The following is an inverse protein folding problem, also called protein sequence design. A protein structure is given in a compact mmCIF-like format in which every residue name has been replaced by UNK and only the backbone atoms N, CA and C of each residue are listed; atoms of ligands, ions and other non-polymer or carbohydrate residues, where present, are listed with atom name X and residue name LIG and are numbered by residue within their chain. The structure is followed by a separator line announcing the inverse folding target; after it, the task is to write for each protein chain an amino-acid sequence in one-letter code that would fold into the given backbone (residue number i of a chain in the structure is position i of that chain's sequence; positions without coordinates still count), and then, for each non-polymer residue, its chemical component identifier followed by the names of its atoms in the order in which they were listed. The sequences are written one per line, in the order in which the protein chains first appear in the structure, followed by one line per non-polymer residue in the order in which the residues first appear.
data_IF_297804835974
#
_entry.id   IF_297804835974
#
_cell.length_a   1.000
_cell.length_b   1.000
_cell.length_c   1.000
_cell.angle_alpha   90.00
_cell.angle_beta   90.00
_cell.angle_gamma   90.00
#
_symmetry.space_group_name_H-M   'P 1'
#
loop_
_entity.id
_entity.type
_entity.pdbx_description
1 polymer ?
#
# COMPACT_ATOMS: atom_id res chain seq x y z
N UNK A 1 5.42 12.49 6.85
CA UNK A 1 5.96 12.70 8.51
C UNK A 1 7.48 12.12 8.51
N UNK A 2 8.06 12.81 9.48
CA UNK A 2 9.37 12.43 9.40
C UNK A 2 9.79 11.23 10.34
N UNK A 3 11.21 10.52 10.15
CA UNK A 3 11.18 9.32 10.40
C UNK A 3 12.12 9.81 12.17
N UNK A 4 11.28 8.96 13.05
CA UNK A 4 11.80 8.87 14.52
C UNK A 4 12.66 7.69 15.23
N UNK A 5 13.22 8.23 15.86
CA UNK A 5 14.11 6.51 16.95
C UNK A 5 13.39 5.63 16.83
N UNK A 6 11.97 5.70 17.23
CA UNK A 6 11.22 4.09 17.18
C UNK A 6 11.42 3.37 16.00
N UNK A 7 11.32 4.07 14.57
CA UNK A 7 11.32 3.56 13.39
C UNK A 7 13.00 2.49 13.22
N UNK A 8 13.65 3.04 13.83
CA UNK A 8 15.07 2.17 13.54
C UNK A 8 15.02 0.85 13.78
N UNK A 9 14.41 0.46 14.78
CA UNK A 9 14.73 -1.42 14.73
C UNK A 9 13.72 -1.77 13.82
N UNK A 10 12.48 -1.04 13.49
CA UNK A 10 11.42 -1.52 12.07
C UNK A 10 12.32 -1.69 11.21
N UNK A 11 13.25 -0.14 10.51
CA UNK A 11 13.87 -0.37 9.35
C UNK A 11 14.64 -1.53 9.35
N UNK A 12 15.74 -1.57 10.44
CA UNK A 12 16.86 -2.83 10.33
C UNK A 12 16.17 -4.45 10.22
N UNK A 13 14.57 -4.80 10.94
CA UNK A 13 14.42 -5.88 11.16
C UNK A 13 13.30 -5.88 9.47
N UNK A 14 13.07 -5.14 8.66
CA UNK A 14 12.38 -4.94 7.42
C UNK A 14 13.87 -4.66 6.50
N UNK A 15 14.68 -4.67 6.66
CA UNK A 15 15.98 -4.78 5.59
C UNK A 15 16.62 -6.36 5.62
N UNK A 16 15.98 -6.48 7.56
CA UNK A 16 16.56 -8.40 7.52
C UNK A 16 15.68 -9.79 6.44
N UNK A 17 14.31 -8.81 6.56
CA UNK A 17 13.59 -9.78 5.89
C UNK A 17 13.66 -9.16 4.50
N UNK A 18 13.71 -8.25 4.00
CA UNK A 18 13.92 -7.68 2.36
C UNK A 18 15.04 -8.71 1.88
N UNK A 19 15.93 -8.56 2.83
CA UNK A 19 17.67 -9.88 2.44
C UNK A 19 17.42 -11.09 2.36
N UNK A 20 16.55 -12.02 3.54
CA UNK A 20 16.18 -13.40 3.28
C UNK A 20 15.51 -13.43 1.98
N UNK A 21 14.33 -12.37 1.70
CA UNK A 21 13.49 -12.75 0.63
C UNK A 21 14.59 -12.47 -0.67
N UNK A 22 15.09 -11.44 -0.89
CA UNK A 22 16.25 -11.41 -1.89
C UNK A 22 17.08 -12.31 -2.37
N UNK A 23 17.55 -13.36 -1.41
CA UNK A 23 18.47 -14.32 -1.89
C UNK A 23 17.91 -15.50 -0.45
N UNK A 24 18.79 -16.73 -1.02
CA UNK A 24 18.81 -18.13 -0.17
C UNK A 24 20.27 -17.90 0.65
N UNK A 25 21.33 -16.93 0.21
CA UNK A 25 22.86 -17.28 0.02
C UNK A 25 23.32 -16.16 1.39
N UNK A 26 23.28 -16.42 2.31
CA UNK A 26 23.46 -16.32 3.91
C UNK A 26 24.83 -15.21 3.63
N UNK A 27 25.74 -15.59 3.20
CA UNK A 27 26.64 -14.27 2.38
C UNK A 27 26.21 -13.16 1.56
N UNK A 28 25.13 -13.00 0.36
CA UNK A 28 24.82 -12.03 -0.05
C UNK A 28 23.41 -11.28 0.72
N UNK A 29 22.74 -12.13 1.63
CA UNK A 29 21.81 -11.55 2.98
C UNK A 29 22.65 -10.68 4.18
N UNK A 30 24.57 -10.81 4.50
CA UNK A 30 25.04 -10.39 5.25
C UNK A 30 25.39 -9.08 4.65
N UNK A 31 25.84 -9.08 3.14
CA UNK A 31 26.30 -7.88 2.16
C UNK A 31 25.51 -6.96 2.25
N UNK A 32 23.93 -7.63 2.39
CA UNK A 32 22.83 -6.35 2.32
C UNK A 32 22.98 -6.01 3.74
N UNK A 33 22.77 -6.76 4.45
CA UNK A 33 22.46 -5.87 5.77
C UNK A 33 23.82 -4.87 5.82
N UNK A 34 25.04 -5.25 6.07
CA UNK A 34 26.38 -4.57 6.08
C UNK A 34 25.89 -2.74 5.13
N UNK A 35 25.57 -3.30 3.92
CA UNK A 35 25.57 -2.01 3.36
C UNK A 35 24.46 -1.04 3.59
N UNK A 36 22.93 -1.84 4.62
CA UNK A 36 21.98 -1.29 4.90
C UNK A 36 22.18 -0.38 5.99
N UNK A 37 22.92 -1.03 7.00
CA UNK A 37 23.65 -0.64 8.41
C UNK A 37 24.54 0.65 8.05
N UNK A 38 25.72 0.48 7.12
CA UNK A 38 26.31 1.51 6.69
C UNK A 38 25.50 2.85 5.90
N UNK A 39 24.35 2.36 5.60
CA UNK A 39 23.39 3.67 4.77
C UNK A 39 22.66 4.94 6.00
N UNK A 40 22.25 3.73 6.82
CA UNK A 40 21.71 3.82 7.95
C UNK A 40 22.30 4.93 8.87
N UNK A 41 23.25 4.63 8.86
CA UNK A 41 24.48 5.16 9.86
C UNK A 41 24.37 6.99 9.79
N UNK A 42 24.08 6.96 8.12
CA UNK A 42 23.91 8.64 7.57
C UNK A 42 22.87 8.65 7.40
N UNK A 43 21.23 8.52 7.57
CA UNK A 43 20.33 8.94 7.82
C UNK A 43 19.79 9.93 8.07
N UNK A 44 18.99 10.62 7.21
CA UNK A 44 18.43 11.67 7.57
C UNK A 44 17.03 11.53 8.02
N UNK A 45 17.12 11.88 9.14
CA UNK A 45 15.76 11.53 9.75
C UNK A 45 14.47 12.59 9.43
N UNK A 46 14.56 13.58 8.26
CA UNK A 46 13.63 14.51 8.49
C UNK A 46 13.23 13.67 7.27
N UNK A 47 13.66 12.73 6.32
CA UNK A 47 12.79 11.68 5.37
C UNK A 47 11.85 10.97 6.13
N UNK A 48 10.91 11.08 5.19
CA UNK A 48 10.18 9.59 5.98
C UNK A 48 10.29 7.93 6.07
N UNK A 49 9.89 7.35 6.68
CA UNK A 49 10.47 5.79 6.59
C UNK A 49 10.54 5.01 5.51
N UNK A 50 9.29 4.96 4.65
CA UNK A 50 9.66 4.69 3.36
C UNK A 50 10.82 5.29 2.14
N UNK A 51 11.39 6.15 2.45
CA UNK A 51 12.85 6.52 2.33
C UNK A 51 14.04 5.93 2.07
N UNK A 52 13.88 5.55 3.89
CA UNK A 52 15.15 4.16 3.81
C UNK A 52 14.28 3.02 3.75
N UNK A 53 13.51 2.49 3.54
CA UNK A 53 12.85 1.36 2.74
C UNK A 53 13.17 1.22 1.10
N UNK A 54 12.94 2.32 0.90
CA UNK A 54 13.32 2.68 -0.50
C UNK A 54 15.03 2.18 -0.70
N UNK A 55 15.80 2.78 -0.01
CA UNK A 55 16.84 2.63 -0.19
C UNK A 55 17.70 1.28 0.23
N UNK A 56 16.89 0.90 1.26
CA UNK A 56 17.26 -0.72 1.39
C UNK A 56 16.74 -1.97 0.36
N UNK A 57 15.84 -1.11 -0.56
CA UNK A 57 14.96 -2.31 -1.76
C UNK A 57 16.52 -1.61 -2.88
N UNK A 58 16.92 -0.67 -3.07
CA UNK A 58 17.77 -0.62 -4.15
C UNK A 58 18.96 -1.20 -3.74
N UNK A 59 19.52 -1.35 -2.16
CA UNK A 59 20.65 -2.39 -2.06
C UNK A 59 20.79 -3.90 -2.22
N UNK A 60 19.03 -3.89 -1.68
CA UNK A 60 18.68 -5.91 -2.07
C UNK A 60 18.49 -5.88 -3.73
N UNK A 61 17.78 -4.78 -4.57
CA UNK A 61 18.30 -5.46 -5.64
C UNK A 61 19.09 -5.50 -6.49
N UNK A 62 20.57 -4.78 -6.23
CA UNK A 62 21.58 -4.59 -6.66
C UNK A 62 22.43 -6.38 -6.84
N UNK A 63 22.48 -7.18 -4.86
CA UNK A 63 22.68 -8.26 -4.53
C UNK A 63 21.73 -9.20 -5.04
N UNK A 64 20.65 -8.88 -5.59
CA UNK A 64 20.09 -10.17 -6.14
C UNK A 64 20.33 -10.62 -7.77
N UNK A 65 20.83 -9.45 -8.01
CA UNK A 65 20.86 -9.56 -9.39
C UNK A 65 19.88 -9.10 -10.61
N UNK A 66 18.99 -8.06 -9.64
CA UNK A 66 17.88 -7.56 -10.46
C UNK A 66 16.55 -8.15 -10.67
N UNK A 67 16.53 -9.58 -10.62
CA UNK A 67 15.09 -10.31 -9.93
C UNK A 67 13.93 -10.02 -8.61
N UNK A 68 13.50 -9.64 -9.05
CA UNK A 68 11.78 -9.81 -8.33
C UNK A 68 11.49 -11.14 -7.46
N UNK A 69 11.75 -10.90 -6.17
CA UNK A 69 11.81 -12.19 -5.01
C UNK A 69 10.42 -12.40 -4.76
N UNK A 70 9.74 -11.68 -4.91
CA UNK A 70 8.33 -11.52 -4.29
C UNK A 70 7.62 -11.94 -5.44
N UNK A 71 7.66 -12.07 -6.05
CA UNK A 71 6.45 -12.38 -7.47
C UNK A 71 5.99 -14.11 -7.19
N UNK A 72 6.21 -14.91 -6.49
CA UNK A 72 5.58 -15.66 -5.93
C UNK A 72 4.40 -15.60 -4.73
N UNK A 73 4.79 -14.79 -3.72
CA UNK A 73 4.09 -14.35 -3.23
C UNK A 73 3.14 -13.16 -3.59
N UNK A 74 3.34 -12.17 -4.42
CA UNK A 74 1.96 -11.53 -5.17
C UNK A 74 1.27 -12.39 -5.90
N UNK A 75 1.63 -13.19 -6.53
CA UNK A 75 0.97 -13.98 -7.19
C UNK A 75 -0.51 -14.64 -6.26
N UNK A 76 0.55 -15.37 -4.99
CA UNK A 76 -0.55 -15.75 -4.57
C UNK A 76 -1.49 -14.92 -3.74
N UNK A 77 -1.50 -14.03 -3.33
CA UNK A 77 -1.61 -12.90 -2.48
C UNK A 77 -2.84 -12.36 -3.96
N UNK A 78 -2.76 -12.70 -4.62
CA UNK A 78 -3.87 -12.10 -5.56
C UNK A 78 -4.45 -13.27 -6.14
N UNK A 79 -4.21 -14.09 -6.18
CA UNK A 79 -4.87 -15.70 -6.16
C UNK A 79 -6.20 -15.86 -5.05
N UNK A 80 -5.44 -15.43 -3.73
CA UNK A 80 -6.05 -15.58 -2.27
C UNK A 80 -7.35 -14.64 -2.54
N UNK A 81 -7.24 -13.73 -2.84
CA UNK A 81 -7.82 -12.14 -2.65
C UNK A 81 -9.03 -12.42 -3.50
N UNK A 82 -8.89 -13.21 -4.74
CA UNK A 82 -10.06 -13.29 -5.21
C UNK A 82 -10.95 -14.14 -4.81
N UNK A 83 -10.38 -15.83 -4.66
CA UNK A 83 -11.01 -16.73 -3.72
C UNK A 83 -12.03 -16.07 -2.53
N UNK A 84 -11.23 -15.34 -1.83
CA UNK A 84 -12.11 -14.50 -0.47
C UNK A 84 -13.03 -13.60 -1.42
N UNK A 85 -12.90 -12.89 -2.57
CA UNK A 85 -13.63 -12.09 -2.60
C UNK A 85 -15.12 -12.83 -3.35
N UNK A 86 -14.53 -13.71 -4.26
CA UNK A 86 -15.70 -14.72 -4.62
C UNK A 86 -16.76 -15.34 -3.12
N UNK A 87 -16.09 -16.24 -2.48
CA UNK A 87 -16.64 -16.40 -1.16
C UNK A 87 -17.29 -15.04 -0.17
N UNK A 88 -16.77 -13.91 -0.34
CA UNK A 88 -17.63 -12.94 0.45
C UNK A 88 -18.87 -12.44 -0.73
N UNK A 89 -18.68 -12.75 -1.61
CA UNK A 89 -20.71 -12.54 -2.87
C UNK A 89 -21.20 -13.56 -2.11
N UNK A 90 -21.34 -15.16 -1.79
CA UNK A 90 -22.14 -15.56 -1.53
C UNK A 90 -22.79 -15.30 0.04
N UNK A 91 -22.05 -14.19 1.01
CA UNK A 91 -22.59 -13.88 1.84
C UNK A 91 -23.69 -13.30 2.21
N UNK A 92 -24.20 -13.02 2.77
CA UNK A 92 -26.32 -12.39 3.50
C UNK A 92 -25.23 -11.00 3.36
N UNK A 93 -24.07 -10.51 4.00
CA UNK A 93 -23.38 -9.35 4.08
C UNK A 93 -22.79 -8.46 3.06
N UNK A 94 -22.99 -9.17 1.68
CA UNK A 94 -22.32 -9.03 0.68
C UNK A 94 -23.30 -7.73 0.17
N UNK A 95 -22.81 -6.77 0.27
CA UNK A 95 -23.26 -5.08 -0.50
C UNK A 95 -22.66 -4.29 -1.04
N UNK A 96 -22.87 -4.70 -2.40
CA UNK A 96 -21.62 -4.14 -3.18
C UNK A 96 -22.14 -2.32 -3.77
N UNK A 97 -23.39 -2.41 -3.81
CA UNK A 97 -23.91 -0.89 -3.96
C UNK A 97 -23.83 -0.15 -3.10
N UNK A 98 -23.50 -0.26 -1.71
CA UNK A 98 -22.92 0.61 -0.49
C UNK A 98 -21.66 1.12 -0.84
N UNK A 99 -21.51 2.13 -0.74
CA UNK A 99 -20.35 2.76 -0.83
C UNK A 99 -19.26 2.61 0.44
N UNK A 100 -20.24 2.64 1.58
CA UNK A 100 -19.41 2.02 2.82
C UNK A 100 -18.66 0.87 2.64
N UNK A 101 -19.39 -0.47 2.19
CA UNK A 101 -18.93 -1.23 2.79
C UNK A 101 -17.94 -1.73 1.34
N UNK A 102 -17.72 -0.99 -0.10
CA UNK A 102 -16.34 -0.88 -0.90
C UNK A 102 -15.57 -0.23 -0.09
N UNK A 103 -15.32 0.78 0.35
CA UNK A 103 -14.39 1.62 0.96
C UNK A 103 -13.73 0.55 2.19
N UNK A 104 -14.66 -0.22 3.13
CA UNK A 104 -14.27 -1.32 4.44
C UNK A 104 -13.78 -2.30 3.61
N UNK A 105 -14.23 -2.50 2.48
CA UNK A 105 -13.44 -4.03 1.96
C UNK A 105 -11.91 -3.67 1.49
N UNK A 106 -11.95 -2.40 0.70
CA UNK A 106 -10.83 -1.78 0.34
C UNK A 106 -9.34 -1.57 1.03
N UNK A 107 -9.86 -0.57 2.44
CA UNK A 107 -8.86 -1.14 3.81
C UNK A 107 -8.83 -2.12 4.40
N UNK A 108 -10.16 -3.18 4.41
CA UNK A 108 -9.89 -4.16 4.68
C UNK A 108 -8.81 -5.11 4.06
N UNK A 109 -8.43 -4.70 2.81
CA UNK A 109 -7.28 -5.51 1.94
C UNK A 109 -5.82 -5.48 2.92
N UNK A 110 -5.64 -4.21 3.28
CA UNK A 110 -4.72 -3.85 4.05
C UNK A 110 -4.53 -4.60 5.12
N UNK A 111 -5.55 -5.61 6.04
CA UNK A 111 -5.16 -6.41 7.24
C UNK A 111 -5.00 -7.68 6.49
N UNK A 112 -5.25 -8.08 5.27
CA UNK A 112 -4.63 -9.31 5.08
C UNK A 112 -3.37 -9.36 5.06
N UNK A 113 -2.51 -9.98 5.87
CA UNK A 113 -1.22 -9.74 5.57
C UNK A 113 -0.95 -11.05 5.03
N UNK A 114 -0.98 -11.20 3.28
CA UNK A 114 -0.67 -12.15 2.50
C UNK A 114 0.48 -12.45 2.66
N UNK A 115 1.64 -11.72 3.31
CA UNK A 115 2.92 -12.03 3.26
C UNK A 115 3.30 -12.84 4.54
N UNK A 116 2.41 -12.99 5.40
CA UNK A 116 2.84 -13.80 6.65
C UNK A 116 2.15 -14.90 6.58
N UNK A 117 1.48 -15.63 5.91
CA UNK A 117 0.40 -16.62 6.10
C UNK A 117 0.67 -17.42 4.43
N UNK A 118 2.05 -18.30 4.80
CA UNK A 118 1.77 -19.25 3.70
C UNK A 118 1.13 -20.20 3.90
N UNK A 119 0.50 -20.79 4.75
CA UNK A 119 -0.90 -21.64 4.99
C UNK A 119 -2.14 -21.22 5.58
N UNK A 120 -2.40 -19.75 5.33
CA UNK A 120 -3.72 -19.15 5.20
C UNK A 120 -4.62 -20.50 5.14
N UNK A 121 -5.95 -20.52 5.69
CA UNK A 121 -6.61 -21.38 5.36
C UNK A 121 -8.13 -20.06 5.01
N UNK A 122 -8.86 -20.67 4.41
CA UNK A 122 -9.44 -19.51 3.42
C UNK A 122 -10.83 -19.00 5.03
N UNK A 123 -11.03 -19.92 5.51
CA UNK A 123 -11.54 -19.66 6.56
C UNK A 123 -11.01 -18.50 7.59
N UNK A 124 -10.15 -18.90 8.25
CA UNK A 124 -9.10 -17.74 8.68
C UNK A 124 -8.94 -16.18 8.10
N UNK A 125 -8.76 -16.02 6.66
CA UNK A 125 -9.00 -14.28 6.25
C UNK A 125 -9.81 -14.26 5.63
N UNK A 126 -11.55 -15.33 5.91
CA UNK A 126 -12.90 -14.62 5.82
C UNK A 126 -13.26 -14.24 7.17
N UNK A 127 -12.40 -14.71 8.33
CA UNK A 127 -12.26 -13.94 9.68
C UNK A 127 -11.78 -13.26 10.04
N UNK A 128 -10.57 -12.60 9.36
CA UNK A 128 -9.84 -11.37 9.21
C UNK A 128 -11.15 -10.51 8.69
N UNK A 129 -11.46 -10.77 7.90
CA UNK A 129 -12.37 -10.24 7.07
C UNK A 129 -13.23 -9.48 7.87
N UNK A 130 -14.30 -10.68 8.25
CA UNK A 130 -15.57 -10.21 8.86
C UNK A 130 -14.98 -9.50 10.44
N UNK A 131 -13.90 -9.87 10.91
CA UNK A 131 -13.62 -8.82 11.79
C UNK A 131 -13.50 -7.27 11.78
N UNK A 132 -12.48 -7.21 10.21
CA UNK A 132 -12.11 -5.56 9.96
C UNK A 132 -13.87 -5.36 9.60
N UNK A 133 -14.78 -5.78 9.14
CA UNK A 133 -15.72 -5.06 8.74
C UNK A 133 -16.90 -4.42 10.20
N UNK A 134 -16.08 -4.99 11.26
CA UNK A 134 -17.12 -4.73 12.60
C UNK A 134 -16.31 -3.68 13.53
N UNK A 135 -14.47 -3.20 12.68
CA UNK A 135 -14.62 -2.37 13.36
C UNK A 135 -14.49 -1.22 13.20
N UNK A 136 -14.52 0.02 14.34
CA UNK A 136 -14.94 1.28 13.97
C UNK A 136 -14.16 1.37 12.84
N UNK A 137 -14.99 2.65 12.08
CA UNK A 137 -14.35 3.66 11.27
C UNK A 137 -15.33 4.95 10.54
N UNK A 138 -14.40 5.78 10.62
CA UNK A 138 -15.14 7.20 10.36
C UNK A 138 -16.14 7.18 9.51
N UNK A 139 -17.59 7.13 9.55
CA UNK A 139 -18.18 7.00 8.63
C UNK A 139 -18.62 8.07 7.98
N UNK A 140 -18.60 9.25 8.73
CA UNK A 140 -18.52 10.64 7.95
C UNK A 140 -17.96 11.32 7.53
N UNK A 141 -16.29 10.76 7.08
CA UNK A 141 -15.35 10.76 6.50
C UNK A 141 -15.54 9.72 5.20
N UNK A 142 -16.19 8.77 5.15
CA UNK A 142 -16.40 8.22 4.17
C UNK A 142 -17.30 8.86 3.40
N UNK A 143 -18.92 9.44 3.72
CA UNK A 143 -19.69 9.61 2.77
C UNK A 143 -19.55 11.49 2.47
N UNK A 144 -18.47 11.67 2.88
CA UNK A 144 -17.59 13.19 2.60
C UNK A 144 -16.56 12.65 0.91
N UNK A 145 -16.00 11.10 1.42
CA UNK A 145 -14.89 10.66 0.22
C UNK A 145 -15.82 10.54 -0.77
N UNK A 146 -16.95 9.72 -0.57
CA UNK A 146 -18.23 9.64 -1.39
C UNK A 146 -18.48 10.57 -2.23
N UNK A 147 -18.77 12.11 -1.88
CA UNK A 147 -19.15 13.04 -2.40
C UNK A 147 -17.37 13.53 -3.38
N UNK A 148 -16.61 13.46 -2.66
CA UNK A 148 -15.62 13.71 -3.07
C UNK A 148 -15.22 13.45 -4.69
N UNK A 149 -15.10 11.73 -4.67
CA UNK A 149 -15.38 10.83 -6.45
C UNK A 149 -16.27 10.86 -6.79
N UNK A 150 -17.43 11.40 -6.43
CA UNK A 150 -18.29 11.84 -7.43
C UNK A 150 -18.39 12.77 -8.06
N UNK A 151 -17.64 13.65 -7.22
CA UNK A 151 -17.57 15.16 -8.17
C UNK A 151 -16.20 15.27 -8.86
N UNK A 152 -15.30 14.32 -8.38
CA UNK A 152 -13.75 14.72 -8.69
C UNK A 152 -13.87 14.28 -10.32
N UNK A 153 -13.17 14.65 -11.73
CA UNK A 153 -12.89 14.66 -12.75
C UNK A 153 -11.56 13.44 -13.36
N UNK A 154 -10.65 13.69 -12.63
CA UNK A 154 -9.46 13.22 -12.39
C UNK A 154 -9.09 12.87 -10.71
N UNK A 155 -8.98 11.28 -10.68
CA UNK A 155 -8.81 10.98 -9.78
C UNK A 155 -7.64 9.72 -9.83
N UNK A 156 -6.25 10.09 -9.07
CA UNK A 156 -5.45 9.20 -8.83
C UNK A 156 -4.89 8.15 -8.16
N UNK A 157 -5.55 7.26 -7.99
CA UNK A 157 -5.96 6.07 -7.06
C UNK A 157 -4.37 5.57 -7.30
N UNK A 158 -3.45 5.35 -5.56
CA UNK A 158 -2.34 4.85 -5.63
C UNK A 158 -2.38 3.57 -4.81
N UNK A 159 -2.35 2.75 -5.81
CA UNK A 159 -1.90 1.08 -4.58
C UNK A 159 -0.98 0.98 -3.88
N UNK A 160 -1.07 0.12 -2.94
CA UNK A 160 -0.11 -0.32 -1.85
C UNK A 160 0.07 -1.80 -2.18
N UNK A 161 -0.15 -3.13 -2.05
CA UNK A 161 0.00 -4.22 -2.02
C UNK A 161 -0.57 -4.99 -2.89
N UNK A 162 0.10 -6.04 -3.74
CA UNK A 162 -0.66 -7.38 -4.67
C UNK A 162 -1.42 -7.84 -3.62
N UNK A 163 -2.74 -8.38 -4.30
CA UNK A 163 -4.08 -8.73 -3.36
C UNK A 163 -4.63 -7.81 -2.68
N UNK A 164 -4.07 -7.16 -2.19
CA UNK A 164 -5.04 -5.70 -2.00
C UNK A 164 -5.85 -5.09 -2.49
N UNK A 165 -5.26 -5.03 -4.20
CA UNK A 165 -5.93 -4.06 -5.20
C UNK A 165 -6.94 -5.04 -5.68
N UNK A 166 -7.09 -6.55 -5.46
CA UNK A 166 -8.42 -6.82 -5.73
C UNK A 166 -9.35 -6.22 -5.38
N UNK A 167 -9.43 -6.33 -4.26
CA UNK A 167 -10.88 -5.14 -3.04
C UNK A 167 -10.27 -3.94 -3.67
N UNK A 168 -9.58 -3.30 -3.81
CA UNK A 168 -9.35 -1.98 -4.33
C UNK A 168 -10.66 -1.55 -5.96
N UNK A 169 -10.18 -2.88 -6.54
CA UNK A 169 -10.82 -2.85 -7.73
C UNK A 169 -12.64 -2.92 -7.61
N UNK A 170 -13.13 -3.62 -6.39
CA UNK A 170 -14.39 -3.34 -6.30
C UNK A 170 -15.15 -1.80 -6.52
N UNK A 171 -13.84 -1.13 -5.50
CA UNK A 171 -14.14 0.40 -4.57
C UNK A 171 -14.02 1.37 -6.24
N UNK A 172 -13.17 1.34 -7.35
CA UNK A 172 -12.62 1.86 -8.11
C UNK A 172 -13.86 1.94 -9.21
N UNK A 173 -13.88 0.31 -9.68
CA UNK A 173 -15.01 -0.10 -10.59
C UNK A 173 -16.23 1.18 -11.16
N UNK A 174 -16.85 1.87 -10.20
CA UNK A 174 -17.94 2.57 -10.66
C UNK A 174 -17.42 4.24 -10.80
N UNK A 175 -16.20 4.12 -10.95
CA UNK A 175 -15.28 5.61 -11.52
C UNK A 175 -14.47 5.30 -12.30
N UNK A 176 -14.24 4.21 -13.07
CA UNK A 176 -13.26 3.82 -13.72
C UNK A 176 -12.95 4.91 -15.10
N UNK A 177 -13.88 5.45 -15.25
CA UNK A 177 -13.13 6.28 -16.26
C UNK A 177 -12.53 7.82 -16.12
N UNK A 178 -12.48 7.95 -14.54
CA UNK A 178 -12.00 9.02 -14.15
C UNK A 178 -10.27 8.75 -13.39
N UNK A 179 -10.42 7.51 -12.98
CA UNK A 179 -9.14 6.70 -12.37
C UNK A 179 -7.93 6.62 -13.18
N UNK A 180 -6.99 7.16 -12.55
CA UNK A 180 -5.70 6.97 -13.17
C UNK A 180 -4.79 6.27 -12.50
N UNK A 181 -4.26 4.84 -12.21
CA UNK A 181 -3.64 4.27 -11.27
C UNK A 181 -2.10 4.41 -10.87
N UNK A 182 -1.90 4.39 -9.62
CA UNK A 182 -0.02 4.72 -9.64
C UNK A 182 0.19 3.53 -8.94
N UNK A 183 1.02 2.84 -9.60
CA UNK A 183 1.87 2.19 -8.99
C UNK A 183 3.98 2.33 -8.89
N UNK A 184 4.03 0.85 -8.65
CA UNK A 184 5.93 1.20 -8.10
C UNK A 184 6.51 1.15 -9.29
N UNK A 185 7.83 1.73 -9.70
CA UNK A 185 8.35 1.95 -10.90
C UNK A 185 8.80 0.32 -11.18
N UNK A 186 9.67 0.34 -9.69
CA UNK A 186 10.14 -0.97 -9.82
C UNK A 186 9.85 -1.82 -8.56
N UNK A 187 10.28 -3.31 -8.53
CA UNK A 187 10.10 -4.19 -7.12
C UNK A 187 10.12 -3.74 -6.03
N UNK A 188 9.53 -3.41 -5.03
CA UNK A 188 9.33 -2.65 -3.33
C UNK A 188 8.28 -3.59 -2.71
N UNK A 189 9.41 -4.79 -2.22
CA UNK A 189 8.63 -6.00 -1.54
C UNK A 189 7.49 -6.60 -2.44
N UNK A 190 6.20 -6.92 -1.50
CA UNK A 190 4.67 -7.07 -2.10
C UNK A 190 4.32 -5.72 -2.68
N UNK A 191 4.73 -4.68 -2.92
CA UNK A 191 3.76 -3.41 -3.40
C UNK A 191 3.57 -3.59 -4.93
N UNK A 192 2.26 -2.96 -5.24
CA UNK A 192 1.96 -3.12 -7.39
C UNK A 192 2.83 -2.93 -8.13
N UNK A 193 3.06 -3.53 -9.06
CA UNK A 193 3.87 -2.99 -10.21
C UNK A 193 2.84 -3.07 -11.43
N UNK A 194 3.39 -2.21 -12.50
CA UNK A 194 2.54 -2.84 -13.58
C UNK A 194 2.33 -4.40 -13.83
N UNK A 195 3.51 -5.21 -13.39
CA UNK A 195 3.18 -6.57 -13.55
C UNK A 195 2.02 -7.36 -13.09
N UNK A 196 1.08 -6.82 -12.07
CA UNK A 196 0.40 -7.25 -11.32
C UNK A 196 -0.98 -6.59 -11.65
N UNK A 197 -1.02 -6.02 -12.46
CA UNK A 197 -2.86 -5.40 -12.41
C UNK A 197 -3.31 -6.31 -13.46
N UNK A 198 -2.96 -6.93 -14.72
CA UNK A 198 -4.24 -7.46 -14.99
C UNK A 198 -4.52 -8.87 -14.40
N UNK A 199 -3.81 -9.22 -13.57
CA UNK A 199 -4.80 -10.62 -12.45
C UNK A 199 -5.27 -9.86 -11.22
N UNK A 200 -4.99 -8.42 -11.15
CA UNK A 200 -5.47 -7.76 -9.91
C UNK A 200 -7.25 -7.50 -10.46
N UNK A 201 -7.28 -7.67 -11.85
CA UNK A 201 -8.53 -6.85 -12.47
C UNK A 201 -8.69 -5.35 -12.96
N UNK A 202 -7.27 -5.09 -12.62
CA UNK A 202 -6.91 -3.61 -13.11
C UNK A 202 -6.52 -3.12 -14.46
N UNK A 203 -6.36 -4.02 -15.69
CA UNK A 203 -5.60 -4.09 -16.43
C UNK A 203 -5.80 -3.10 -17.93
N UNK A 204 -7.77 -2.78 -17.34
CA UNK A 204 -8.20 -1.60 -18.14
C UNK A 204 -7.84 -0.21 -17.76
N UNK A 205 -7.20 -0.02 -16.89
CA UNK A 205 -6.95 1.28 -16.08
C UNK A 205 -5.78 1.79 -17.10
N UNK A 206 -5.88 3.66 -17.04
CA UNK A 206 -4.35 4.44 -17.28
C UNK A 206 -3.88 4.38 -16.46
N UNK A 207 -2.42 3.88 -16.03
CA UNK A 207 -1.56 3.77 -15.29
C UNK A 207 -0.22 4.29 -15.39
N UNK A 208 0.16 4.78 -14.55
CA UNK A 208 1.23 5.86 -14.14
C UNK A 208 1.83 4.78 -13.09
N UNK A 209 4.02 5.30 -13.41
CA UNK A 209 4.54 4.49 -12.11
C UNK A 209 5.37 5.12 -11.64
N UNK A 210 5.76 5.49 -10.10
CA UNK A 210 6.53 6.42 -9.64
C UNK A 210 7.82 6.11 -9.76
N UNK A 211 8.27 5.55 -10.96
CA UNK A 211 10.08 5.54 -11.57
C UNK A 211 11.27 5.05 -10.79
N UNK A 212 9.95 4.40 -8.99
CA UNK A 212 11.60 3.92 -8.53
C UNK A 212 11.12 2.75 -7.90
N UNK A 213 11.60 2.38 -6.97
CA UNK A 213 11.21 0.90 -5.43
C UNK A 213 11.02 1.34 -4.34
N UNK A 214 10.35 2.89 -4.44
CA UNK A 214 9.99 3.57 -3.45
C UNK A 214 8.46 2.77 -3.03
N UNK A 215 8.27 2.31 -1.86
CA UNK A 215 7.40 1.78 -1.08
C UNK A 215 6.55 2.90 -0.49
N UNK A 216 6.10 3.68 -1.32
CA UNK A 216 5.07 4.85 -1.16
C UNK A 216 5.51 5.63 -2.27
N UNK A 217 4.82 7.25 -2.22
CA UNK A 217 4.95 8.38 -3.05
C UNK A 217 5.50 9.71 -2.58
N UNK A 218 7.23 9.70 -2.62
CA UNK A 218 7.34 11.18 -2.01
C UNK A 218 7.47 11.99 -3.62
N UNK A 219 7.06 12.99 -3.20
CA UNK A 219 7.01 13.97 -4.98
C UNK A 219 8.40 14.78 -5.50
N UNK A 220 9.42 14.52 -4.20
CA UNK A 220 10.86 14.87 -5.20
C UNK A 220 11.30 13.92 -5.64
N UNK A 221 11.15 12.91 -5.36
CA UNK A 221 11.97 11.36 -5.68
C UNK A 221 10.88 10.35 -6.80
N UNK A 222 9.82 11.10 -7.30
CA UNK A 222 9.38 9.68 -8.15
C UNK A 222 9.22 10.56 -9.76
N UNK A 223 9.04 10.02 -10.50
CA UNK A 223 8.88 10.28 -11.50
C UNK A 223 8.22 11.61 -11.95
N UNK A 224 8.47 12.54 -13.27
CA UNK A 224 7.89 13.67 -13.71
C UNK A 224 6.50 13.25 -14.12
N UNK A 225 6.33 12.34 -14.58
CA UNK A 225 4.66 11.57 -15.09
C UNK A 225 3.86 11.66 -14.01
N UNK A 226 3.91 10.76 -12.66
CA UNK A 226 3.87 10.74 -11.42
C UNK A 226 3.97 11.84 -10.85
N UNK A 227 4.67 13.01 -10.68
CA UNK A 227 4.60 14.06 -10.39
C UNK A 227 3.48 15.19 -10.92
N UNK A 228 3.14 15.61 -12.39
CA UNK A 228 2.49 15.62 -12.82
C UNK A 228 0.89 15.27 -12.50
N UNK A 229 0.54 14.07 -12.15
CA UNK A 229 -0.54 13.49 -12.37
C UNK A 229 -1.01 13.59 -10.33
N UNK A 230 0.02 14.07 -9.47
CA UNK A 230 -0.44 14.18 -8.29
C UNK A 230 -0.83 15.72 -8.66
N UNK A 231 -0.12 16.64 -9.06
CA UNK A 231 -0.42 18.05 -9.60
C UNK A 231 -1.86 18.36 -10.14
N UNK A 232 -2.50 17.37 -11.13
CA UNK A 232 -3.36 17.40 -11.68
C UNK A 232 -4.79 16.90 -11.44
N UNK A 233 -4.67 16.36 -10.24
CA UNK A 233 -5.97 15.45 -10.02
C UNK A 233 -6.48 16.31 -9.11
N UNK A 234 -7.89 16.74 -9.27
CA UNK A 234 -8.68 16.72 -8.15
C UNK A 234 -9.25 16.15 -7.06
N UNK A 235 -8.45 14.78 -6.92
CA UNK A 235 -8.32 13.92 -5.81
C UNK A 235 -7.43 13.03 -5.68
N UNK A 236 -6.76 12.43 -4.63
CA UNK A 236 -5.65 11.38 -4.85
C UNK A 236 -6.09 10.73 -3.69
N UNK A 237 -6.68 9.24 -4.06
CA UNK A 237 -7.05 8.50 -3.50
C UNK A 237 -5.49 7.72 -2.90
N UNK A 238 -4.71 7.24 -1.71
CA UNK A 238 -3.84 6.52 -1.23
C UNK A 238 -3.73 5.53 -0.55
N UNK A 239 -3.66 4.60 -0.63
CA UNK A 239 -3.69 2.66 -0.27
C UNK A 239 -2.53 2.85 0.82
N UNK A 240 -2.71 2.49 2.14
CA UNK A 240 -1.20 2.22 2.44
C UNK A 240 -1.09 2.81 3.24
N UNK A 241 -0.57 2.27 4.45
CA UNK A 241 0.84 3.04 5.25
C UNK A 241 1.89 3.94 5.40
N UNK A 242 2.40 3.03 4.09
CA UNK A 242 3.90 3.83 3.45
C UNK A 242 3.03 4.93 2.55
N UNK A 243 1.98 5.37 1.65
CA UNK A 243 1.63 6.04 1.04
C UNK A 243 1.52 7.21 1.99
N UNK A 244 0.59 7.08 3.13
CA UNK A 244 0.44 8.00 4.38
C UNK A 244 1.69 8.65 4.67
N UNK A 245 2.32 7.84 5.02
CA UNK A 245 3.87 8.30 5.53
C UNK A 245 4.50 9.50 4.64
N UNK A 246 4.28 8.77 3.41
CA UNK A 246 5.23 10.32 2.76
C UNK A 246 3.94 11.20 2.09
N UNK A 247 2.74 10.98 2.09
CA UNK A 247 2.30 12.45 1.64
C UNK A 247 1.57 13.15 2.88
N UNK A 248 1.64 12.81 4.02
CA UNK A 248 0.78 13.49 5.15
C UNK A 248 0.41 14.68 5.40
N UNK A 249 1.97 15.42 5.13
CA UNK A 249 2.21 16.71 5.12
C UNK A 249 2.63 17.35 3.88
N UNK A 250 1.81 16.75 2.75
CA UNK A 250 2.10 17.91 1.93
C UNK A 250 0.83 18.45 0.99
N UNK A 251 0.65 19.62 0.00
CA UNK A 251 -0.65 20.48 0.09
C UNK A 251 -2.02 19.34 -0.85
N UNK A 252 -1.80 18.48 -1.22
CA UNK A 252 -2.80 17.78 -2.57
C UNK A 252 -3.63 17.36 -1.64
N UNK A 253 -4.74 16.77 -2.62
CA UNK A 253 -6.46 16.63 -2.30
C UNK A 253 -6.15 15.29 -2.06
N UNK A 254 -6.00 15.04 -0.66
CA UNK A 254 -5.91 13.27 -0.85
C UNK A 254 -6.87 12.76 0.70
N UNK A 255 -7.22 11.62 -0.02
CA UNK A 255 -7.66 10.72 0.86
C UNK A 255 -7.06 9.31 1.21
N UNK A 256 -6.72 9.64 2.63
CA UNK A 256 -5.69 8.10 2.80
C UNK A 256 -6.92 6.79 3.74
N UNK A 257 -6.90 5.81 2.78
CA UNK A 257 -7.35 4.23 2.97
C UNK A 257 -6.32 3.41 3.48
N UNK A 258 -6.04 3.21 4.78
CA UNK A 258 -5.56 2.27 5.06
C UNK A 258 -5.38 1.96 6.96
N UNK A 259 -4.70 0.69 7.22
CA UNK A 259 -4.71 0.33 8.83
C UNK A 259 -3.72 0.91 9.29
N UNK A 260 -3.68 1.38 10.63
CA UNK A 260 -2.38 1.83 11.32
C UNK A 260 -1.75 0.74 12.12
N UNK A 261 -0.90 0.22 11.31
CA UNK A 261 -0.18 -1.00 11.77
C UNK A 261 1.44 -0.30 12.75
N UNK A 262 1.65 1.06 12.90
CA UNK A 262 3.24 1.24 13.30
C UNK A 262 2.89 2.12 14.65
N UNK A 263 3.10 1.88 16.02
CA UNK A 263 3.19 2.79 17.03
C UNK A 263 3.44 4.26 16.76
N UNK A 264 4.16 4.89 16.09
CA UNK A 264 4.48 6.48 15.39
C UNK A 264 2.93 6.83 14.86
N UNK A 265 2.73 5.70 13.91
CA UNK A 265 1.44 6.63 13.49
C UNK A 265 0.28 6.30 13.90
N UNK A 266 -0.02 5.62 15.07
CA UNK A 266 -0.65 5.31 15.71
C UNK A 266 -0.78 6.50 17.00
N UNK A 267 0.10 7.22 17.79
CA UNK A 267 0.84 8.58 18.50
C UNK A 267 0.15 9.26 17.47
N UNK A 268 0.80 9.80 16.00
CA UNK A 268 0.96 10.69 15.62
C UNK A 268 -0.78 11.04 15.11
N UNK A 269 -1.59 9.98 14.89
CA UNK A 269 -3.48 9.94 14.66
C UNK A 269 -4.12 9.84 16.02
N UNK A 270 -3.25 8.97 16.89
CA UNK A 270 -3.99 9.92 18.19
C UNK A 270 -5.63 8.32 17.98
N UNK A 271 -4.91 7.32 17.75
CA UNK A 271 -5.79 6.16 17.41
C UNK A 271 -5.55 5.09 18.19
N UNK A 272 -6.11 3.75 17.87
CA UNK A 272 -5.81 2.39 18.08
C UNK A 272 -5.07 1.83 17.19
N UNK A 273 -4.03 0.70 17.60
CA UNK A 273 -3.28 0.20 16.61
C UNK A 273 -4.20 -0.74 15.68
N UNK A 274 -3.69 -1.45 14.91
CA UNK A 274 -4.78 -1.49 13.12
C UNK A 274 -6.21 -1.41 13.80
N UNK A 275 -6.49 -0.20 13.79
CA UNK A 275 -7.50 0.63 13.24
C UNK A 275 -7.63 1.12 12.13
N UNK A 276 -9.13 1.20 11.51
CA UNK A 276 -9.18 1.45 10.32
C UNK A 276 -9.23 2.87 9.81
N UNK A 277 -8.46 3.79 9.04
CA UNK A 277 -8.44 4.80 8.59
C UNK A 277 -8.66 5.67 7.25
N UNK A 278 -9.69 6.32 6.99
CA UNK A 278 -10.31 7.19 6.03
C UNK A 278 -9.78 8.64 6.63
N UNK A 279 -9.26 9.00 6.07
CA UNK A 279 -8.30 10.24 6.68
C UNK A 279 -8.29 11.71 5.47
N UNK A 280 -8.90 12.71 5.38
CA UNK A 280 -8.88 13.61 4.32
C UNK A 280 -8.51 14.62 4.39
N UNK A 281 -7.37 15.06 3.61
CA UNK A 281 -6.67 16.13 3.65
C UNK A 281 -6.43 17.19 2.22
N UNK A 282 -6.58 18.67 2.77
CA UNK A 282 -6.79 19.34 1.39
C UNK A 282 -7.73 19.00 0.69
N UNK A 283 -9.23 18.54 1.11
CA UNK A 283 -10.13 18.03 0.33
C UNK A 283 -11.58 19.36 0.82
#
# INVERSE_FOLDING_TARGET
MKTTLDCLPCLLNNALNVARFSTADEMAQKAIMMDVMAMMSQLDMRQAPPYTAWRTNEIAWRHSGGVDAYIPQKDRSTEMAWKLLESLKESPNYKPDSFEWRVRLAVAGNIIDFSIFWDLDIRDAMKSVAEAFEKPIDTSAIGRLETLMGKANKILYLLDNAGEAVFDSVLMEPYRDKITVGVRGMPASNDMTRRELEASGLGGYPVIDNGTCLPGVIPEFVSDEMRKALDEADLVISKGQGNFECLNETPYPLAFLFMAKCPVVVKLLQTEMRSLQVRLQGC
#
